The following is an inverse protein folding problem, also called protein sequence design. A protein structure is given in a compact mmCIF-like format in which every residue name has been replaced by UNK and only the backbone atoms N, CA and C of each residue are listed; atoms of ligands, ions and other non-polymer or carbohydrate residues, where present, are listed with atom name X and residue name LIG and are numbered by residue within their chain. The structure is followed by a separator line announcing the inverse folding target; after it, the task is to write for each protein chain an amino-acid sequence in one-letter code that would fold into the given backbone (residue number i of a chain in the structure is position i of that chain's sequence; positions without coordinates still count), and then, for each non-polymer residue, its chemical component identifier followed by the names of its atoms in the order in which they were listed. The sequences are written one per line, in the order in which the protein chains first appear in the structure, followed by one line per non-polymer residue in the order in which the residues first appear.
data_IF_277510804925
#
_entry.id   IF_277510804925
#
_cell.length_a   1.000
_cell.length_b   1.000
_cell.length_c   1.000
_cell.angle_alpha   90.00
_cell.angle_beta   90.00
_cell.angle_gamma   90.00
#
_symmetry.space_group_name_H-M   'P 1'
#
loop_
_entity.id
_entity.type
_entity.pdbx_description
1 polymer ?
#
# COMPACT_ATOMS: atom_id res chain seq x y z
N UNK A 1 9.50 -53.30 45.64
CA UNK A 1 10.23 -52.73 43.99
C UNK A 1 8.40 -52.14 43.09
N UNK A 2 8.17 -51.06 43.02
CA UNK A 2 7.05 -51.08 42.17
C UNK A 2 7.28 -49.32 41.88
N UNK A 3 6.49 -49.32 40.38
CA UNK A 3 7.29 -48.58 39.21
C UNK A 3 7.07 -46.92 39.23
N UNK A 4 7.90 -46.41 39.09
CA UNK A 4 7.88 -44.96 38.29
C UNK A 4 6.95 -44.45 37.44
N UNK A 5 6.11 -43.52 37.58
CA UNK A 5 5.04 -43.46 36.37
C UNK A 5 5.80 -42.26 35.66
N UNK A 6 5.85 -42.22 34.43
CA UNK A 6 6.16 -41.33 33.58
C UNK A 6 5.33 -40.69 33.68
N UNK A 7 5.52 -39.23 34.01
CA UNK A 7 4.40 -38.13 33.71
C UNK A 7 5.19 -37.69 31.99
N UNK A 8 4.08 -38.22 31.44
CA UNK A 8 4.03 -37.54 29.74
C UNK A 8 3.38 -35.93 29.82
N UNK A 9 4.86 -35.68 29.66
CA UNK A 9 4.75 -34.14 28.98
C UNK A 9 3.78 -33.84 27.77
N UNK A 10 2.47 -33.91 28.03
CA UNK A 10 1.61 -33.59 26.43
C UNK A 10 2.35 -32.06 26.17
N UNK A 11 2.97 -31.54 25.23
CA UNK A 11 2.97 -30.25 24.80
C UNK A 11 1.63 -29.76 24.55
N UNK A 12 0.78 -28.42 25.47
CA UNK A 12 -0.29 -28.17 25.21
C UNK A 12 0.42 -27.06 23.85
N UNK A 13 -0.18 -27.50 22.53
CA UNK A 13 -0.36 -26.97 21.38
C UNK A 13 -1.40 -25.40 22.14
N UNK A 14 -0.87 -24.65 22.21
CA UNK A 14 -1.81 -23.35 22.47
C UNK A 14 -1.70 -22.89 20.90
N UNK A 15 -1.99 -22.47 19.83
CA UNK A 15 -2.21 -21.42 19.37
C UNK A 15 -1.93 -20.28 19.18
N UNK A 16 -0.70 -19.52 20.06
CA UNK A 16 -1.12 -18.37 20.48
C UNK A 16 -1.66 -17.47 18.86
N UNK A 17 -2.44 -16.93 19.06
CA UNK A 17 -3.28 -15.92 18.00
C UNK A 17 -2.00 -14.87 17.92
N UNK A 18 -0.90 -15.50 17.12
CA UNK A 18 0.02 -14.56 16.71
C UNK A 18 -1.05 -13.80 15.47
N UNK A 19 -1.98 -13.10 15.88
CA UNK A 19 -2.49 -11.81 14.80
C UNK A 19 -1.45 -11.35 14.03
N UNK A 20 -0.91 -11.51 12.66
CA UNK A 20 -0.81 -10.33 11.93
C UNK A 20 0.28 -9.72 12.04
N UNK A 21 1.04 -10.16 12.68
CA UNK A 21 2.20 -8.89 13.09
C UNK A 21 3.49 -9.42 11.81
N UNK A 22 3.46 -10.52 11.50
CA UNK A 22 4.48 -11.02 10.58
C UNK A 22 4.01 -10.88 9.02
N UNK A 23 3.01 -10.28 8.94
CA UNK A 23 3.12 -10.08 7.22
C UNK A 23 3.63 -8.27 7.29
N UNK A 24 4.14 -8.72 6.13
CA UNK A 24 4.86 -7.28 5.12
C UNK A 24 3.46 -6.73 4.75
N UNK A 25 3.03 -5.23 5.23
CA UNK A 25 2.26 -3.94 4.07
C UNK A 25 3.09 -3.56 3.34
N UNK A 26 2.21 -3.14 2.33
CA UNK A 26 2.59 -1.89 1.18
C UNK A 26 1.22 -1.60 1.28
N UNK A 27 1.44 -0.18 1.03
CA UNK A 27 0.73 0.91 1.30
C UNK A 27 0.45 1.55 -0.12
N UNK A 28 -0.72 1.76 -0.61
CA UNK A 28 -0.87 2.34 -2.09
C UNK A 28 -1.55 3.45 -2.35
N UNK A 29 -1.50 4.80 -2.33
CA UNK A 29 -1.70 5.89 -2.06
C UNK A 29 -2.05 5.93 -3.73
N UNK A 30 -3.56 6.36 -4.17
CA UNK A 30 -3.62 6.92 -5.68
C UNK A 30 -3.99 8.21 -5.54
N UNK A 31 -3.24 9.28 -6.09
CA UNK A 31 -4.05 10.29 -6.72
C UNK A 31 -5.23 10.85 -7.31
N UNK A 32 -6.50 11.15 -7.12
CA UNK A 32 -7.51 10.85 -7.20
C UNK A 32 -7.91 12.27 -8.33
N UNK A 33 -7.15 13.73 -8.15
CA UNK A 33 -6.72 14.76 -8.67
C UNK A 33 -6.47 14.90 -9.98
N UNK A 34 -5.36 13.81 -10.15
CA UNK A 34 -4.52 12.98 -11.74
C UNK A 34 -6.11 12.42 -12.67
N UNK A 35 -5.53 13.09 -13.88
CA UNK A 35 -6.33 11.95 -15.15
C UNK A 35 -5.61 11.22 -15.25
N UNK A 36 -5.78 9.94 -15.05
CA UNK A 36 -4.89 8.51 -14.80
C UNK A 36 -6.09 8.00 -15.72
N UNK A 37 -5.50 7.71 -17.03
CA UNK A 37 -6.45 6.38 -17.72
C UNK A 37 -6.77 5.12 -16.97
N UNK A 38 -7.74 4.61 -17.05
CA UNK A 38 -8.58 3.39 -16.46
C UNK A 38 -7.61 2.25 -16.43
N UNK A 39 -7.23 2.29 -18.01
CA UNK A 39 -6.12 1.13 -18.41
C UNK A 39 -4.79 1.22 -17.89
N UNK A 40 -4.25 1.90 -17.55
CA UNK A 40 -2.86 2.38 -16.82
C UNK A 40 -3.11 1.93 -15.50
N UNK A 41 -4.20 2.61 -14.68
CA UNK A 41 -4.90 2.23 -13.51
C UNK A 41 -5.04 1.19 -12.81
N UNK A 42 -5.67 0.27 -14.00
CA UNK A 42 -5.91 -1.24 -14.23
C UNK A 42 -4.99 -2.17 -14.38
N UNK A 43 -3.72 -1.95 -15.13
CA UNK A 43 -2.21 -2.47 -14.84
C UNK A 43 -1.66 -2.32 -13.74
N UNK A 44 -1.64 -0.82 -13.18
CA UNK A 44 -0.83 -0.67 -12.03
C UNK A 44 -1.57 -1.89 -11.02
N UNK A 45 -2.71 -1.65 -11.01
CA UNK A 45 -3.75 -2.51 -9.76
C UNK A 45 -3.15 -3.77 -10.26
N UNK A 46 -3.03 -4.08 -11.20
CA UNK A 46 -2.65 -5.63 -11.64
C UNK A 46 -1.35 -6.08 -11.01
N UNK A 47 -0.39 -5.25 -10.76
CA UNK A 47 1.26 -5.20 -10.86
C UNK A 47 1.11 -5.51 -9.37
N UNK A 48 0.33 -4.42 -8.72
CA UNK A 48 0.55 -4.17 -7.03
C UNK A 48 -0.20 -5.65 -6.55
N UNK A 49 -1.08 -6.01 -6.84
CA UNK A 49 -2.53 -7.38 -6.65
C UNK A 49 -1.32 -8.25 -6.50
N UNK A 50 -0.69 -8.84 -7.61
CA UNK A 50 0.54 -9.70 -7.78
C UNK A 50 1.27 -9.66 -7.28
N UNK A 51 2.00 -8.48 -6.21
CA UNK A 51 3.30 -8.64 -5.16
C UNK A 51 2.47 -8.99 -4.45
N UNK A 52 1.49 -8.24 -3.82
CA UNK A 52 0.42 -8.73 -2.89
C UNK A 52 -0.19 -10.14 -2.91
N UNK A 53 -0.33 -11.28 -3.68
CA UNK A 53 -0.40 -12.73 -3.54
C UNK A 53 0.66 -13.13 -3.53
N UNK A 54 1.99 -13.35 -4.53
CA UNK A 54 3.11 -13.45 -4.37
C UNK A 54 3.99 -13.41 -3.00
N UNK A 55 4.48 -12.41 -2.81
CA UNK A 55 4.69 -12.15 -1.26
C UNK A 55 3.80 -12.40 -0.03
N UNK A 56 2.45 -12.96 -0.75
CA UNK A 56 1.47 -12.83 0.75
C UNK A 56 1.72 -11.26 1.85
N UNK A 57 1.97 -10.26 1.42
CA UNK A 57 1.82 -8.99 1.96
C UNK A 57 0.30 -8.79 1.69
N UNK A 58 0.14 -8.08 2.98
CA UNK A 58 -1.17 -7.53 3.17
C UNK A 58 -1.10 -5.76 2.15
N UNK A 59 -2.27 -5.69 1.33
CA UNK A 59 -2.09 -4.18 0.71
C UNK A 59 -3.40 -3.31 1.38
N UNK A 60 -2.60 -2.43 1.80
CA UNK A 60 -3.74 -1.27 1.97
C UNK A 60 -3.90 -0.23 0.38
N UNK A 61 -4.99 0.49 0.08
CA UNK A 61 -4.99 1.14 -0.69
C UNK A 61 -6.06 2.59 -0.22
N UNK A 62 -5.15 3.43 -0.33
CA UNK A 62 -5.37 4.95 0.55
C UNK A 62 -5.93 5.78 -1.39
N UNK A 63 -6.81 5.85 -0.98
CA UNK A 63 -7.57 6.73 -2.20
C UNK A 63 -7.20 8.38 -1.41
N UNK A 64 -6.88 9.59 -1.92
CA UNK A 64 -6.56 10.79 -1.63
C UNK A 64 -6.86 11.84 -2.86
N UNK A 65 -6.73 13.16 -2.20
CA UNK A 65 -6.93 14.33 -3.02
C UNK A 65 -6.28 15.33 -2.60
N UNK A 66 -6.94 16.32 -1.92
CA UNK A 66 -5.94 17.30 -0.75
C UNK A 66 -5.80 16.62 0.80
N UNK A 67 -6.83 15.40 0.80
CA UNK A 67 -6.94 14.88 1.68
C UNK A 67 -7.27 12.85 0.97
N UNK A 68 -7.06 12.16 2.49
CA UNK A 68 -7.05 10.93 2.16
C UNK A 68 -8.93 11.07 1.99
N UNK A 69 -9.33 10.25 1.12
CA UNK A 69 -10.91 9.91 0.81
C UNK A 69 -11.57 8.97 0.90
N UNK A 70 -10.62 7.75 1.11
CA UNK A 70 -11.03 6.62 1.29
C UNK A 70 -9.55 5.74 1.64
N UNK A 71 -9.91 4.56 2.34
CA UNK A 71 -9.16 3.74 2.42
C UNK A 71 -9.45 2.08 2.17
N UNK A 72 -8.98 1.13 1.80
CA UNK A 72 -9.39 -0.17 1.71
C UNK A 72 -8.21 -1.11 1.77
N UNK A 73 -8.64 -2.07 3.13
CA UNK A 73 -7.52 -3.34 2.99
C UNK A 73 -8.09 -4.37 2.65
N UNK A 74 -6.64 -4.79 1.17
CA UNK A 74 -7.03 -5.76 0.37
C UNK A 74 -6.96 -6.94 0.94
N UNK A 75 -8.24 -7.58 0.55
CA UNK A 75 -8.30 -9.43 0.79
C UNK A 75 -8.87 -10.01 -0.60
N UNK A 76 -7.81 -10.38 -1.25
CA UNK A 76 -7.47 -11.29 -2.19
C UNK A 76 -7.58 -10.84 -3.90
N UNK A 77 -8.35 -11.21 -4.82
CA UNK A 77 -8.48 -10.37 -6.24
C UNK A 77 -9.06 -9.20 -6.61
N UNK A 78 -9.66 -8.97 -5.79
CA UNK A 78 -10.73 -7.77 -6.50
C UNK A 78 -10.17 -6.42 -6.35
N UNK A 79 -8.88 -6.45 -6.67
CA UNK A 79 -8.15 -5.22 -6.40
C UNK A 79 -8.95 -4.01 -7.83
N UNK A 80 -8.88 -4.71 -9.22
CA UNK A 80 -9.28 -3.81 -9.90
C UNK A 80 -10.47 -3.01 -10.03
N UNK A 81 -11.65 -4.00 -9.31
CA UNK A 81 -12.45 -3.25 -9.03
C UNK A 81 -12.94 -2.29 -7.74
N UNK A 82 -12.05 -2.10 -6.82
CA UNK A 82 -11.54 -1.86 -5.75
C UNK A 82 -11.63 -0.35 -6.17
N UNK A 83 -10.09 -0.46 -6.86
CA UNK A 83 -9.67 0.47 -6.85
C UNK A 83 -10.55 1.78 -8.85
N UNK A 84 -11.20 1.19 -8.96
CA UNK A 84 -12.12 1.60 -9.76
C UNK A 84 -13.37 1.96 -8.64
N UNK A 85 -14.20 1.61 -7.78
CA UNK A 85 -15.39 2.09 -6.68
C UNK A 85 -14.26 3.26 -6.19
N UNK A 86 -13.24 3.64 -5.74
CA UNK A 86 -12.49 4.83 -5.79
C UNK A 86 -12.96 6.36 -7.01
N UNK A 87 -13.73 6.84 -6.32
CA UNK A 87 -14.43 7.99 -6.89
C UNK A 87 -13.01 9.10 -7.05
N UNK A 88 -12.97 9.82 -8.68
CA UNK A 88 -12.23 10.58 -9.00
C UNK A 88 -12.48 11.40 -8.30
N UNK A 89 -11.97 12.34 -7.81
CA UNK A 89 -12.44 14.14 -7.61
C UNK A 89 -11.95 14.87 -8.54
N UNK A 90 -12.52 16.16 -9.23
CA UNK A 90 -11.97 16.60 -10.16
C UNK A 90 -11.93 18.18 -9.49
N UNK A 91 -10.43 18.45 -9.28
CA UNK A 91 -9.87 19.82 -9.05
C UNK A 91 -9.72 20.50 -7.37
N UNK A 92 -8.16 20.59 -6.91
CA UNK A 92 -7.73 20.66 -5.84
C UNK A 92 -6.42 20.96 -5.72
N UNK A 93 -5.42 21.94 -5.10
CA UNK A 93 -3.84 21.59 -4.99
C UNK A 93 -3.42 20.63 -4.59
N UNK A 94 -2.54 19.27 -4.56
CA UNK A 94 -2.18 18.03 -4.25
C UNK A 94 -1.54 18.46 -2.87
N UNK A 95 -1.77 17.92 -1.68
CA UNK A 95 -0.96 18.01 -0.53
C UNK A 95 -0.39 16.37 -0.50
N UNK A 96 0.44 15.97 -0.65
CA UNK A 96 1.21 14.73 -0.56
C UNK A 96 1.39 14.69 0.91
N UNK A 97 1.78 15.06 1.94
CA UNK A 97 2.11 14.99 3.20
C UNK A 97 0.64 14.64 4.35
N UNK A 98 -0.05 14.53 4.67
CA UNK A 98 -1.37 13.86 4.54
C UNK A 98 -1.61 12.49 4.51
N UNK A 99 -1.58 12.12 3.11
CA UNK A 99 -1.50 11.07 2.47
C UNK A 99 -0.02 10.09 3.13
N UNK A 100 0.96 10.29 3.01
CA UNK A 100 1.73 9.96 3.28
C UNK A 100 2.16 9.42 4.92
N UNK A 101 1.56 10.49 5.50
CA UNK A 101 1.64 10.32 7.08
C UNK A 101 0.33 9.08 7.24
N UNK A 102 -1.03 9.28 6.79
CA UNK A 102 -1.83 8.00 6.78
C UNK A 102 -1.33 7.08 6.47
N UNK A 103 -0.55 6.68 5.16
CA UNK A 103 0.13 5.18 4.87
C UNK A 103 1.34 4.86 5.77
N UNK A 104 2.08 5.85 6.39
CA UNK A 104 3.11 5.75 7.45
C UNK A 104 2.76 5.38 9.02
N UNK A 105 1.08 5.58 9.08
CA UNK A 105 0.28 4.93 10.50
C UNK A 105 -0.04 3.16 9.90
N UNK A 106 0.47 2.84 9.17
CA UNK A 106 0.09 1.12 8.72
C UNK A 106 1.32 0.61 9.01
N UNK A 107 2.77 1.35 9.33
CA UNK A 107 3.86 0.40 9.41
C UNK A 107 4.19 -0.31 8.05
N UNK A 108 4.33 0.21 6.87
CA UNK A 108 4.30 -0.29 5.75
C UNK A 108 5.79 -0.54 5.20
N UNK A 109 5.92 -1.97 4.92
CA UNK A 109 7.10 -1.86 4.39
C UNK A 109 7.81 -0.90 2.99
N UNK A 110 6.76 -0.73 2.45
CA UNK A 110 6.73 0.27 1.16
C UNK A 110 5.62 1.12 0.84
N UNK A 111 5.81 2.40 0.47
CA UNK A 111 4.85 3.13 0.44
C UNK A 111 4.34 3.25 -1.41
N UNK A 112 3.96 3.05 -2.07
CA UNK A 112 3.83 3.49 -3.48
C UNK A 112 2.54 4.73 -3.69
N UNK A 113 3.04 5.85 -4.27
CA UNK A 113 1.97 6.94 -4.46
C UNK A 113 2.06 7.03 -6.21
N UNK A 114 0.74 6.68 -6.57
CA UNK A 114 0.62 6.98 -7.94
C UNK A 114 -0.36 8.41 -8.58
N UNK A 115 1.00 9.21 -8.93
CA UNK A 115 0.43 10.81 -8.97
C UNK A 115 0.97 11.23 -10.07
N UNK A 116 0.86 12.62 -10.38
CA UNK A 116 1.50 13.38 -11.08
C UNK A 116 2.90 14.02 -10.63
N UNK A 117 3.18 14.20 -9.26
CA UNK A 117 4.03 14.73 -8.49
C UNK A 117 3.71 16.06 -8.67
N UNK A 118 2.37 16.53 -8.71
CA UNK A 118 2.45 18.26 -8.64
C UNK A 118 1.99 18.94 -7.52
N UNK A 119 2.87 18.65 -6.65
CA UNK A 119 2.58 18.98 -5.24
C UNK A 119 3.66 19.32 -3.90
N UNK A 120 3.38 19.88 -3.05
CA UNK A 120 4.14 19.37 -1.86
C UNK A 120 4.46 18.22 -1.13
N UNK A 121 5.16 17.23 -0.60
CA UNK A 121 5.65 15.93 -0.52
C UNK A 121 5.68 16.16 1.06
N UNK A 122 5.56 16.66 1.57
CA UNK A 122 6.38 17.10 3.28
C UNK A 122 7.66 16.44 3.53
N UNK A 123 7.27 15.91 5.04
CA UNK A 123 8.99 15.25 5.12
C UNK A 123 9.00 13.79 5.16
N UNK A 124 10.01 13.27 4.69
CA UNK A 124 10.23 11.88 4.40
C UNK A 124 9.65 10.76 5.45
N UNK A 125 9.40 9.51 5.36
CA UNK A 125 8.51 8.65 5.89
C UNK A 125 9.86 7.74 6.16
N UNK A 126 10.18 7.07 7.15
CA UNK A 126 10.91 5.57 7.18
C UNK A 126 10.72 4.90 6.38
N UNK A 127 9.52 4.24 5.54
CA UNK A 127 9.55 3.84 4.93
C UNK A 127 10.00 3.85 3.32
N UNK A 128 10.23 3.45 2.65
CA UNK A 128 10.97 3.43 1.36
C UNK A 128 9.69 4.08 0.63
N UNK A 129 10.32 4.80 -0.43
CA UNK A 129 8.62 5.55 -1.16
C UNK A 129 9.08 5.38 -2.66
N UNK A 130 8.03 4.81 -3.43
CA UNK A 130 8.19 4.78 -4.59
C UNK A 130 6.96 5.89 -5.30
N UNK A 131 7.27 6.42 -6.27
CA UNK A 131 6.37 7.36 -6.89
C UNK A 131 6.27 7.18 -8.30
N UNK A 132 5.42 6.54 -8.52
CA UNK A 132 4.59 5.73 -9.93
C UNK A 132 3.68 6.69 -10.60
N UNK A 133 4.27 7.37 -11.79
CA UNK A 133 3.74 8.54 -12.60
C UNK A 133 3.72 8.07 -14.11
N UNK A 134 2.55 8.73 -14.42
CA UNK A 134 1.90 8.54 -15.73
C UNK A 134 2.91 9.14 -16.90
N UNK A 135 3.48 9.84 -16.75
CA UNK A 135 4.73 10.61 -17.25
C UNK A 135 5.86 9.73 -17.62
N UNK A 136 6.94 9.91 -19.09
CA UNK A 136 8.00 8.86 -19.11
C UNK A 136 9.02 10.05 -18.65
N UNK A 137 9.06 11.24 -17.80
CA UNK A 137 9.87 12.26 -16.70
C UNK A 137 9.27 12.38 -16.22
N UNK A 138 9.70 13.24 -14.96
CA UNK A 138 9.28 13.77 -14.01
C UNK A 138 10.21 14.75 -13.06
N UNK A 139 9.76 16.09 -12.30
CA UNK A 139 10.66 16.73 -11.56
C UNK A 139 11.14 15.30 -10.32
N UNK A 140 12.55 15.02 -9.88
CA UNK A 140 13.16 14.78 -8.92
C UNK A 140 12.17 14.93 -7.86
N UNK A 141 11.54 13.72 -6.66
CA UNK A 141 10.56 14.53 -5.72
C UNK A 141 12.08 14.18 -4.53
N UNK A 142 11.25 15.00 -3.63
CA UNK A 142 12.37 15.46 -2.32
C UNK A 142 12.58 13.71 -1.68
N UNK A 143 12.45 13.01 -1.90
CA UNK A 143 12.56 11.56 -1.07
C UNK A 143 11.93 10.68 -2.41
N UNK A 144 12.10 9.62 -2.33
CA UNK A 144 12.07 7.88 -2.76
C UNK A 144 12.54 7.57 -4.37
N UNK A 145 11.94 6.63 -4.99
CA UNK A 145 12.61 6.65 -6.30
C UNK A 145 11.21 6.91 -6.91
N UNK A 146 11.67 7.37 -8.11
CA UNK A 146 10.58 7.61 -9.45
C UNK A 146 10.38 6.06 -10.62
N UNK A 147 9.01 5.96 -10.71
CA UNK A 147 8.90 4.75 -11.51
C UNK A 147 7.82 5.05 -12.65
N UNK A 148 8.73 5.34 -13.74
CA UNK A 148 7.28 5.61 -15.05
C UNK A 148 6.63 4.70 -15.16
N UNK A 149 4.81 5.19 -15.64
CA UNK A 149 4.10 4.17 -16.06
C UNK A 149 3.88 4.26 -17.73
N UNK A 150 4.94 5.04 -18.45
CA UNK A 150 4.64 5.14 -19.51
C UNK A 150 5.19 4.32 -20.44
N UNK A 151 5.92 3.24 -19.93
CA UNK A 151 6.74 2.04 -20.55
C UNK A 151 5.85 0.70 -20.17
#
# INVERSE_FOLDING_TARGET
SAAREEGRFQPAFQPARSADRNRARVAVAVDTSSSIDDARLGLFAAQVAGIGRRSGAEVHVLAFDTVVTGQSRMQGVAWEQEIRRIGFARGGGTDFGPVIAAASALDPSVIVLLTDLDGPCGPAPKAPVIWAIPQEEAPAPPFGRVLSLAR
#
